data_IF_976814624497
#
_entry.id   IF_976814624497
#
_cell.length_a   1.000
_cell.length_b   1.000
_cell.length_c   1.000
_cell.angle_alpha   90.00
_cell.angle_beta   90.00
_cell.angle_gamma   90.00
#
_symmetry.space_group_name_H-M   'P 1'
#
loop_
_entity.id
_entity.type
_entity.pdbx_description
1 polymer ?
#
# COMPACT_ATOMS: atom_id res chain seq x y z
N UNK A 1 -42.20 -51.43 -8.24
CA UNK A 1 -40.81 -50.77 -7.85
C UNK A 1 -41.05 -49.25 -6.88
N UNK A 2 -40.68 -49.12 -5.64
CA UNK A 2 -41.46 -48.49 -4.80
C UNK A 2 -40.74 -46.95 -4.81
N UNK A 3 -41.98 -46.26 -4.59
CA UNK A 3 -41.94 -44.72 -4.56
C UNK A 3 -40.93 -44.15 -3.48
N UNK A 4 -40.37 -44.85 -2.39
CA UNK A 4 -39.32 -44.82 -1.34
C UNK A 4 -38.39 -44.18 -1.31
N UNK A 5 -37.58 -44.27 -3.00
CA UNK A 5 -36.36 -44.01 -3.03
C UNK A 5 -36.19 -42.49 -3.77
N UNK A 6 -37.21 -42.23 -3.88
CA UNK A 6 -37.06 -40.19 -4.43
C UNK A 6 -37.27 -39.40 -2.99
N UNK A 7 -37.74 -39.77 -1.80
CA UNK A 7 -37.85 -38.69 -0.74
C UNK A 7 -36.25 -38.93 0.53
N UNK A 8 -35.37 -39.60 -0.02
CA UNK A 8 -34.22 -40.08 0.23
C UNK A 8 -33.24 -38.98 -0.18
N UNK A 9 -33.30 -38.97 -1.25
CA UNK A 9 -32.66 -37.71 -2.38
C UNK A 9 -32.44 -36.50 -1.81
N UNK A 10 -34.08 -36.22 -1.68
CA UNK A 10 -34.47 -34.65 -1.21
C UNK A 10 -34.26 -34.09 0.18
N UNK A 11 -33.79 -34.96 1.25
CA UNK A 11 -33.24 -34.75 2.40
C UNK A 11 -31.32 -34.43 2.62
N UNK A 12 -30.98 -35.09 1.77
CA UNK A 12 -29.72 -34.47 1.10
C UNK A 12 -29.04 -33.82 0.63
N UNK A 13 -30.26 -32.63 -0.11
CA UNK A 13 -29.58 -31.79 -0.81
C UNK A 13 -29.88 -30.89 0.44
N UNK A 14 -31.00 -30.79 1.35
CA UNK A 14 -31.20 -29.54 2.08
C UNK A 14 -30.45 -29.81 3.32
N UNK A 15 -29.44 -30.84 3.44
CA UNK A 15 -28.14 -30.77 4.53
C UNK A 15 -27.21 -30.55 4.43
N UNK A 16 -26.88 -30.28 2.77
CA UNK A 16 -26.04 -30.01 1.95
C UNK A 16 -26.09 -27.96 1.53
N UNK A 17 -26.98 -27.82 1.91
CA UNK A 17 -27.32 -26.13 1.15
C UNK A 17 -27.38 -25.37 3.14
N UNK A 18 -27.30 -26.51 4.33
CA UNK A 18 -26.91 -25.44 5.50
C UNK A 18 -25.73 -25.21 5.68
N UNK A 19 -24.69 -26.39 5.14
CA UNK A 19 -23.36 -25.98 5.39
C UNK A 19 -22.28 -25.19 4.83
N UNK A 20 -23.00 -24.41 3.78
CA UNK A 20 -22.41 -23.42 2.78
C UNK A 20 -23.20 -22.31 2.92
N UNK A 21 -23.52 -22.21 4.35
CA UNK A 21 -23.55 -20.62 5.29
C UNK A 21 -22.93 -20.09 6.10
N UNK A 22 -22.72 -21.09 6.94
CA UNK A 22 -21.46 -20.49 7.60
C UNK A 22 -20.13 -20.63 7.13
N UNK A 23 -19.35 -19.54 6.47
CA UNK A 23 -18.53 -19.03 7.02
C UNK A 23 -18.08 -17.49 6.12
N UNK A 24 -18.75 -17.05 6.08
CA UNK A 24 -18.86 -15.43 6.39
C UNK A 24 -18.77 -14.72 7.27
N UNK A 25 -18.55 -14.87 7.92
CA UNK A 25 -17.73 -13.90 9.38
C UNK A 25 -17.48 -12.37 8.50
N UNK A 26 -18.31 -11.99 8.44
CA UNK A 26 -17.87 -10.36 8.45
C UNK A 26 -16.62 -9.99 9.53
N UNK A 27 -15.77 -10.06 8.44
CA UNK A 27 -14.45 -9.53 9.63
C UNK A 27 -14.64 -8.10 9.96
N UNK A 28 -15.82 -7.87 11.19
CA UNK A 28 -15.78 -6.21 11.39
C UNK A 28 -14.32 -5.93 11.14
N UNK A 29 -13.69 -5.02 10.33
CA UNK A 29 -13.09 -4.12 10.48
C UNK A 29 -13.30 -2.80 11.28
N UNK A 30 -13.30 -3.43 12.31
CA UNK A 30 -13.33 -2.31 13.48
C UNK A 30 -11.84 -0.96 13.04
N UNK A 31 -12.90 -0.17 12.09
CA UNK A 31 -11.84 0.94 11.58
C UNK A 31 -11.51 2.07 12.77
N UNK A 32 -10.23 1.08 13.95
CA UNK A 32 -9.90 2.62 15.26
C UNK A 32 -8.63 2.98 13.84
N UNK A 33 -9.41 3.86 13.94
CA UNK A 33 -8.76 5.63 13.83
C UNK A 33 -7.57 5.47 14.97
N UNK A 34 -7.06 4.61 15.22
CA UNK A 34 -6.01 5.02 16.20
C UNK A 34 -4.97 6.29 15.96
N UNK A 35 -5.39 7.43 16.52
CA UNK A 35 -3.93 8.03 16.91
C UNK A 35 -2.65 7.30 17.79
N UNK A 36 -2.42 6.67 17.32
CA UNK A 36 -1.38 6.09 17.84
C UNK A 36 -0.37 6.98 18.25
N UNK A 37 0.24 7.06 19.53
CA UNK A 37 0.95 8.13 20.00
C UNK A 37 2.56 7.43 20.32
N UNK A 38 3.58 7.94 19.42
CA UNK A 38 4.63 6.76 20.03
C UNK A 38 4.91 6.64 21.30
N UNK A 39 4.81 7.87 22.11
CA UNK A 39 5.26 7.82 23.44
C UNK A 39 4.27 6.45 24.57
N UNK A 40 3.18 6.01 23.61
CA UNK A 40 2.19 4.98 24.10
C UNK A 40 2.96 4.01 23.87
N UNK A 41 4.29 3.62 23.44
CA UNK A 41 4.74 2.86 23.15
C UNK A 41 5.73 1.59 23.99
N UNK A 42 5.69 0.26 24.35
CA UNK A 42 6.57 -0.01 25.04
C UNK A 42 8.38 -0.03 25.38
N UNK A 43 9.18 -0.15 25.97
CA UNK A 43 10.38 -0.19 25.60
C UNK A 43 11.28 -0.66 24.85
N UNK A 44 10.83 -1.62 25.22
CA UNK A 44 11.24 -2.55 24.09
C UNK A 44 11.03 -2.46 22.30
N UNK A 45 9.79 -1.82 22.56
CA UNK A 45 8.96 -1.30 20.91
C UNK A 45 9.95 -0.83 20.42
N UNK A 46 9.84 0.70 21.24
CA UNK A 46 10.52 1.92 20.83
C UNK A 46 12.08 1.62 20.78
N UNK A 47 12.89 0.78 21.28
CA UNK A 47 13.95 0.03 20.32
C UNK A 47 14.20 -0.60 19.06
N UNK A 48 12.94 -1.46 18.68
CA UNK A 48 13.04 -1.77 17.38
C UNK A 48 12.67 -1.40 16.26
N UNK A 49 11.51 -0.11 16.73
CA UNK A 49 11.40 0.98 15.85
C UNK A 49 11.95 2.56 15.81
N UNK A 50 13.29 2.53 16.60
CA UNK A 50 14.01 3.73 16.96
C UNK A 50 14.51 4.44 15.19
N UNK A 51 14.46 3.96 14.18
CA UNK A 51 14.94 3.98 13.13
C UNK A 51 13.76 4.84 11.97
N UNK A 52 12.76 4.34 12.79
CA UNK A 52 11.09 4.61 11.91
C UNK A 52 11.17 5.83 11.62
N UNK A 53 10.85 6.47 10.34
CA UNK A 53 10.69 7.98 9.53
C UNK A 53 8.76 7.97 9.23
N UNK A 54 8.30 6.77 9.11
CA UNK A 54 6.99 6.73 8.67
C UNK A 54 5.74 6.11 9.42
N UNK A 55 4.85 6.43 10.06
CA UNK A 55 3.56 5.81 10.83
C UNK A 55 4.08 5.19 12.13
N UNK A 56 4.82 5.63 12.67
CA UNK A 56 5.73 5.30 13.87
C UNK A 56 6.45 3.74 13.78
N UNK A 57 6.20 2.96 12.93
CA UNK A 57 6.82 1.95 13.34
C UNK A 57 7.44 1.68 11.56
N UNK A 58 7.31 2.29 10.50
CA UNK A 58 7.78 2.09 9.15
C UNK A 58 9.19 2.75 9.50
N UNK A 59 10.13 1.99 8.08
CA UNK A 59 11.25 2.72 7.43
C UNK A 59 10.48 2.81 5.97
N UNK A 60 10.87 4.00 5.57
CA UNK A 60 11.04 4.04 4.03
C UNK A 60 12.24 4.38 3.66
N UNK A 61 12.59 3.60 2.43
CA UNK A 61 13.94 3.90 1.71
C UNK A 61 13.49 3.85 0.36
N UNK A 62 14.76 4.23 -0.64
CA UNK A 62 14.58 4.66 -1.93
C UNK A 62 16.34 3.97 -2.10
N UNK A 63 16.46 3.78 -3.54
CA UNK A 63 17.45 2.90 -4.01
C UNK A 63 17.26 2.98 -5.64
N UNK A 64 18.32 2.70 -6.29
CA UNK A 64 18.63 2.74 -7.62
C UNK A 64 18.17 1.29 -8.00
N UNK A 65 16.87 1.07 -8.93
CA UNK A 65 16.57 0.08 -9.67
C UNK A 65 17.18 -0.25 -11.07
N UNK A 66 17.71 0.91 -11.78
CA UNK A 66 18.12 0.85 -12.92
C UNK A 66 17.37 1.52 -13.53
N UNK A 67 18.31 1.97 -15.42
CA UNK A 67 17.33 3.02 -15.90
C UNK A 67 17.34 4.01 -15.84
N UNK A 68 18.06 4.64 -14.79
CA UNK A 68 17.98 6.22 -14.94
C UNK A 68 16.63 5.98 -13.44
N UNK A 69 16.14 5.06 -13.11
CA UNK A 69 14.94 5.21 -12.37
C UNK A 69 15.08 4.40 -10.47
N UNK A 70 14.72 5.04 -9.93
CA UNK A 70 14.38 4.71 -8.50
C UNK A 70 13.46 4.02 -8.02
N UNK A 71 13.74 2.56 -7.11
CA UNK A 71 12.72 2.02 -6.69
C UNK A 71 12.42 2.36 -5.06
N UNK A 72 12.25 1.81 -4.32
CA UNK A 72 11.88 2.20 -3.03
C UNK A 72 10.67 1.10 -2.16
N UNK A 73 10.89 0.80 -0.86
CA UNK A 73 10.50 0.09 -0.14
C UNK A 73 10.30 0.40 1.25
N UNK A 74 9.14 0.16 1.76
CA UNK A 74 8.36 0.79 3.15
C UNK A 74 8.39 -0.61 4.41
N UNK A 75 9.23 -0.81 4.64
CA UNK A 75 9.66 -1.87 5.88
C UNK A 75 9.44 -1.39 7.37
N UNK A 76 7.52 -2.43 7.59
CA UNK A 76 7.88 -3.02 9.30
C UNK A 76 8.58 -3.29 9.99
N UNK A 77 9.06 -2.42 11.21
CA UNK A 77 10.92 -2.87 11.85
C UNK A 77 9.81 -3.81 12.93
N UNK A 78 8.39 -3.84 13.13
CA UNK A 78 8.60 -4.94 14.06
C UNK A 78 7.91 -6.60 13.72
N UNK A 79 7.44 -6.04 12.59
CA UNK A 79 7.43 -7.27 12.20
C UNK A 79 8.19 -8.15 10.16
N UNK A 80 9.54 -7.26 10.36
CA UNK A 80 10.45 -6.98 9.13
C UNK A 80 9.57 -7.41 7.92
N UNK A 81 8.49 -7.19 7.33
CA UNK A 81 7.62 -7.11 6.03
C UNK A 81 7.94 -6.02 5.49
N UNK A 82 8.28 -6.64 4.39
CA UNK A 82 8.51 -5.19 3.40
C UNK A 82 7.29 -5.02 2.22
N UNK A 83 6.99 -3.67 1.94
CA UNK A 83 6.27 -3.39 0.79
C UNK A 83 6.72 -2.48 0.24
N UNK A 84 7.03 -2.91 -1.17
CA UNK A 84 7.08 -1.88 -2.31
C UNK A 84 6.88 -1.07 -2.51
N UNK A 85 7.17 0.28 -2.92
CA UNK A 85 6.29 1.13 -3.55
C UNK A 85 5.80 0.96 -4.61
N UNK A 86 4.61 1.56 -4.93
CA UNK A 86 4.28 0.95 -6.33
C UNK A 86 4.51 1.27 -7.74
N UNK A 87 5.39 1.90 -7.40
CA UNK A 87 5.94 2.15 -9.20
C UNK A 87 7.51 2.77 -8.99
N UNK A 88 8.14 2.15 -9.79
CA UNK A 88 9.28 2.90 -10.12
C UNK A 88 9.52 4.42 -10.62
N UNK A 89 10.45 5.28 -10.60
CA UNK A 89 10.51 6.83 -10.91
C UNK A 89 11.53 7.04 -11.62
N UNK A 90 11.28 7.76 -12.62
CA UNK A 90 12.70 8.69 -13.49
C UNK A 90 13.07 9.21 -12.56
N UNK A 91 14.66 9.38 -12.30
CA UNK A 91 15.55 10.90 -11.67
C UNK A 91 16.73 10.69 -12.96
N UNK A 92 16.79 10.34 -13.77
CA UNK A 92 17.31 10.94 -15.25
C UNK A 92 16.70 9.95 -16.16
N UNK A 93 17.03 11.09 -17.36
CA UNK A 93 16.70 10.74 -18.75
C UNK A 93 17.25 11.14 -19.91
N UNK A 94 17.07 10.98 -21.47
CA UNK A 94 17.90 11.95 -22.42
C UNK A 94 18.14 13.01 -22.59
N UNK A 95 16.89 13.74 -21.71
CA UNK A 95 16.86 15.04 -21.72
C UNK A 95 17.51 15.49 -20.20
N UNK A 96 18.17 14.75 -19.24
CA UNK A 96 18.23 15.23 -17.86
C UNK A 96 17.94 14.43 -16.72
N UNK A 97 18.22 15.56 -15.43
CA UNK A 97 17.93 15.05 -14.20
C UNK A 97 16.28 15.35 -14.44
N UNK A 98 15.65 14.48 -13.86
CA UNK A 98 13.97 14.55 -13.72
C UNK A 98 13.62 14.37 -11.82
N UNK A 99 12.90 15.14 -11.61
CA UNK A 99 12.55 15.41 -10.31
C UNK A 99 11.62 14.01 -10.10
N UNK A 100 12.02 14.09 -7.98
CA UNK A 100 11.53 12.87 -7.49
C UNK A 100 11.66 13.26 -6.33
N UNK A 101 10.77 13.19 -5.54
CA UNK A 101 10.13 13.39 -3.65
C UNK A 101 9.42 12.63 -3.59
N UNK A 102 9.76 12.10 -2.02
CA UNK A 102 8.57 11.13 -1.29
C UNK A 102 8.69 12.33 0.14
N UNK A 103 7.11 12.01 0.34
CA UNK A 103 6.68 13.32 1.63
C UNK A 103 6.05 11.91 2.56
N UNK A 104 6.44 11.79 4.17
CA UNK A 104 6.05 11.27 4.84
C UNK A 104 6.00 12.06 6.09
N UNK A 105 5.27 11.60 7.15
CA UNK A 105 5.28 12.09 8.56
C UNK A 105 5.54 10.64 9.54
N UNK A 106 6.13 10.77 11.14
CA UNK A 106 6.03 9.54 11.43
C UNK A 106 4.35 9.58 12.74
N UNK A 107 3.85 10.40 12.17
CA UNK A 107 2.35 10.66 12.96
C UNK A 107 1.54 9.92 11.97
N UNK A 108 1.54 9.85 10.83
CA UNK A 108 0.71 9.69 9.50
C UNK A 108 0.57 8.68 8.88
N UNK A 109 -0.45 8.17 8.03
CA UNK A 109 -0.21 6.88 7.34
C UNK A 109 -0.30 7.65 6.19
N UNK A 110 -0.49 8.42 5.52
CA UNK A 110 -0.26 9.22 4.47
C UNK A 110 1.03 9.04 4.06
N UNK A 111 1.36 8.86 2.95
CA UNK A 111 3.01 9.30 2.13
C UNK A 111 2.54 9.65 0.68
N UNK A 112 3.49 10.53 0.11
CA UNK A 112 3.26 11.38 -0.93
C UNK A 112 4.67 11.19 -1.81
N UNK A 113 4.30 10.71 -2.82
CA UNK A 113 5.34 9.95 -4.15
C UNK A 113 5.10 10.98 -5.27
N UNK A 114 6.33 12.27 -5.55
CA UNK A 114 5.96 13.10 -6.47
C UNK A 114 7.38 12.76 -7.57
N UNK A 115 6.58 12.54 -9.01
CA UNK A 115 7.89 12.25 -10.51
C UNK A 115 7.28 11.33 -11.25
N UNK A 116 7.90 11.51 -12.26
CA UNK A 116 7.74 11.07 -13.73
C UNK A 116 7.82 9.48 -12.95
N UNK A 117 7.14 8.06 -13.66
CA UNK A 117 6.59 7.31 -13.98
C UNK A 117 8.09 6.60 -14.67
N UNK A 118 8.80 5.36 -14.73
CA UNK A 118 9.55 4.65 -15.42
C UNK A 118 8.82 4.08 -16.36
N UNK A 119 7.77 3.00 -15.63
CA UNK A 119 7.04 2.34 -16.32
C UNK A 119 5.32 2.76 -16.10
N UNK A 120 4.69 3.34 -16.74
CA UNK A 120 3.14 4.06 -16.77
C UNK A 120 2.07 2.83 -17.11
N UNK A 121 1.34 2.49 -16.74
CA UNK A 121 0.40 1.87 -16.94
C UNK A 121 -0.45 2.41 -18.20
N UNK A 122 -0.44 1.38 -19.32
CA UNK A 122 -1.29 1.76 -20.92
C UNK A 122 -2.57 3.21 -20.65
N UNK A 123 -3.12 2.79 -19.44
CA UNK A 123 -4.19 3.89 -19.72
C UNK A 123 -3.68 5.82 -18.23
N UNK A 124 -2.46 5.76 -18.35
CA UNK A 124 -1.25 6.75 -18.06
C UNK A 124 -1.40 7.35 -18.75
N UNK A 125 -0.81 8.99 -18.88
CA UNK A 125 0.45 9.15 -19.63
C UNK A 125 1.62 9.24 -19.28
N UNK A 126 2.34 8.75 -20.34
CA UNK A 126 4.09 8.58 -20.14
C UNK A 126 4.55 10.09 -19.62
N UNK A 127 4.14 11.08 -19.61
CA UNK A 127 4.62 12.33 -19.82
C UNK A 127 3.99 12.75 -18.67
N UNK A 128 4.41 13.69 -17.77
CA UNK A 128 4.37 14.66 -16.52
C UNK A 128 4.61 14.16 -15.06
N UNK A 129 5.04 15.21 -14.63
CA UNK A 129 5.65 15.28 -13.07
C UNK A 129 3.90 15.16 -12.23
N UNK A 130 4.53 13.92 -11.39
CA UNK A 130 2.65 13.94 -11.06
C UNK A 130 3.31 13.34 -9.19
N UNK A 131 2.46 14.40 -8.10
CA UNK A 131 2.23 14.13 -7.15
C UNK A 131 0.96 12.92 -6.54
N UNK A 132 1.34 11.73 -6.35
CA UNK A 132 0.25 10.48 -5.55
C UNK A 132 0.56 9.82 -4.34
N UNK A 133 -0.80 10.76 -3.60
CA UNK A 133 -1.22 10.16 -2.22
C UNK A 133 -1.38 9.00 -1.97
N UNK A 134 -0.80 8.16 -1.43
CA UNK A 134 -1.43 6.79 -0.62
C UNK A 134 -1.44 7.20 0.57
N UNK A 135 -2.48 6.05 0.88
CA UNK A 135 -2.59 5.62 2.04
C UNK A 135 -2.29 4.59 2.71
N UNK A 136 -1.19 4.03 3.66
CA UNK A 136 -0.77 2.68 3.92
C UNK A 136 -2.03 2.24 4.93
N UNK A 137 -2.81 0.96 4.34
CA UNK A 137 -3.86 0.30 5.17
C UNK A 137 -3.26 -0.71 5.09
N UNK A 138 -3.47 -1.50 5.73
CA UNK A 138 -3.66 -2.92 5.89
C UNK A 138 -2.24 -3.07 5.47
N UNK A 139 -1.06 -2.81 5.40
CA UNK A 139 0.70 -2.90 4.78
C UNK A 139 0.45 -3.63 3.33
N UNK A 140 -0.94 -2.36 2.70
CA UNK A 140 -0.81 -1.77 1.14
C UNK A 140 -0.80 -0.19 1.25
N UNK A 141 -0.81 0.15 0.36
CA UNK A 141 -0.71 1.66 0.10
C UNK A 141 -1.70 1.80 -1.18
N UNK A 142 -2.89 2.50 -0.60
CA UNK A 142 -3.94 2.91 -1.54
C UNK A 142 -3.77 4.09 -1.87
N UNK A 143 -4.22 4.50 -3.60
CA UNK A 143 -3.68 5.72 -3.98
C UNK A 143 -5.33 6.06 -3.93
N UNK A 144 -5.12 7.48 -3.22
CA UNK A 144 -6.09 8.28 -2.75
C UNK A 144 -6.13 9.24 -3.66
N UNK A 145 -5.43 10.03 -4.67
CA UNK A 145 -5.65 10.96 -4.85
C UNK A 145 -4.08 11.33 -5.64
N UNK A 146 -4.33 11.81 -7.31
CA UNK A 146 -3.44 11.85 -8.16
C UNK A 146 -3.30 13.56 -8.57
N UNK A 147 -2.14 14.15 -8.20
CA UNK A 147 -2.35 15.59 -8.67
C UNK A 147 -1.09 16.05 -9.54
N UNK A 148 -2.09 16.31 -11.08
CA UNK A 148 -0.92 16.57 -12.17
C UNK A 148 0.06 18.00 -11.26
N UNK A 149 1.25 17.37 -11.75
CA UNK A 149 2.03 19.32 -11.53
C UNK A 149 2.70 19.46 -12.84
N UNK A 150 2.70 20.90 -13.17
CA UNK A 150 3.26 21.32 -14.37
C UNK A 150 4.83 21.42 -13.56
N UNK A 151 5.82 20.74 -14.25
CA UNK A 151 7.35 20.88 -13.34
C UNK A 151 7.55 22.20 -14.21
N UNK A 152 7.18 23.40 -13.26
CA UNK A 152 7.96 24.90 -14.24
C UNK A 152 9.56 24.65 -13.68
N UNK A 153 10.29 24.11 -14.29
CA UNK A 153 12.21 24.21 -14.24
C UNK A 153 12.47 25.30 -13.03
N UNK A 154 12.65 25.08 -12.26
CA UNK A 154 12.92 26.51 -11.14
C UNK A 154 14.47 26.62 -11.81
N UNK A 155 15.03 27.02 -12.51
CA UNK A 155 16.80 27.67 -12.35
C UNK A 155 16.95 28.45 -11.15
N UNK A 156 17.76 28.00 -10.03
CA UNK A 156 18.55 28.14 -9.32
C UNK A 156 20.21 28.06 -9.65
#
# INVERSE_FOLDING_TARGET
>A
MAIGDKMKIFKYAILSFLLFSFGYTNANQNKTNTNLNFADFSVETKAKIKNANFAYEYLVKVYGCGGGAVCGEIRNLLSNTVIALPNAYLIEDENGENGFSIEYYLDSSLIIISGILADPDVSESKEGYKRRYYNLINNKLKLIHVENSHYDGGLD
#
